data_IF_391099326204
#
_entry.id   IF_391099326204
#
_cell.length_a   1.000
_cell.length_b   1.000
_cell.length_c   1.000
_cell.angle_alpha   90.00
_cell.angle_beta   90.00
_cell.angle_gamma   90.00
#
_symmetry.space_group_name_H-M   'P 1'
#
loop_
_entity.id
_entity.type
_entity.pdbx_description
1 polymer ?
#
# COMPACT_ATOMS: atom_id res chain seq x y z
N UNK A 1 28.73 -5.40 -4.44
CA UNK A 1 27.62 -5.50 -4.05
C UNK A 1 26.19 -6.16 -4.60
N UNK A 2 26.09 -7.10 -4.35
CA UNK A 2 25.82 -7.66 -5.59
C UNK A 2 23.72 -7.22 -5.65
N UNK A 3 23.25 -6.76 -6.82
CA UNK A 3 22.00 -6.32 -6.51
C UNK A 3 21.23 -7.85 -7.36
N UNK A 4 20.21 -8.30 -6.06
CA UNK A 4 19.02 -9.09 -6.34
C UNK A 4 17.76 -8.36 -7.23
N UNK A 5 17.74 -8.54 -8.32
CA UNK A 5 16.70 -7.97 -9.17
C UNK A 5 15.99 -9.51 -8.73
N UNK A 6 14.29 -9.03 -8.22
CA UNK A 6 13.72 -10.39 -7.80
C UNK A 6 13.72 -11.13 -9.47
N UNK A 7 14.28 -12.21 -9.51
CA UNK A 7 14.32 -13.26 -10.55
C UNK A 7 13.50 -14.18 -10.39
N UNK A 8 12.50 -13.79 -11.34
CA UNK A 8 11.29 -14.61 -12.14
C UNK A 8 11.64 -16.03 -12.49
N UNK A 9 11.79 -16.77 -11.78
CA UNK A 9 12.12 -18.45 -12.18
C UNK A 9 10.78 -19.09 -12.78
N UNK A 10 11.32 -20.04 -14.12
CA UNK A 10 9.75 -20.27 -14.99
C UNK A 10 9.23 -21.34 -13.99
N UNK A 11 8.14 -21.72 -13.82
CA UNK A 11 7.54 -22.53 -13.17
C UNK A 11 8.24 -24.16 -13.31
N UNK A 12 8.78 -24.81 -12.56
CA UNK A 12 8.54 -26.20 -13.29
C UNK A 12 7.61 -27.03 -13.27
N UNK A 13 7.75 -27.89 -14.29
CA UNK A 13 6.35 -28.83 -14.71
C UNK A 13 6.19 -30.00 -13.61
N UNK A 14 7.44 -30.08 -12.67
CA UNK A 14 7.06 -31.15 -11.64
C UNK A 14 7.78 -30.48 -10.36
N UNK A 15 7.34 -30.98 -9.09
CA UNK A 15 7.64 -30.06 -7.87
C UNK A 15 8.00 -31.63 -7.23
N UNK A 16 9.12 -31.44 -6.28
CA UNK A 16 10.36 -32.59 -5.30
C UNK A 16 9.25 -32.50 -3.84
N UNK A 17 8.71 -31.16 -3.65
CA UNK A 17 7.81 -31.49 -2.35
C UNK A 17 6.40 -30.39 -2.42
N UNK A 18 5.91 -30.04 -1.48
CA UNK A 18 4.42 -29.20 -0.78
C UNK A 18 5.77 -27.76 -1.14
N UNK A 19 7.11 -27.30 -0.33
CA UNK A 19 7.41 -26.86 0.05
C UNK A 19 7.95 -26.14 -1.12
N UNK A 20 8.72 -27.02 -2.16
CA UNK A 20 9.04 -26.41 -3.31
C UNK A 20 8.36 -26.08 -3.74
N UNK A 21 6.77 -26.37 -4.62
CA UNK A 21 5.52 -25.88 -5.09
C UNK A 21 5.52 -24.69 -4.49
N UNK A 22 5.17 -24.38 -2.92
CA UNK A 22 4.89 -23.18 -2.43
C UNK A 22 5.57 -22.06 -2.83
N UNK A 23 6.63 -22.38 -2.51
CA UNK A 23 8.14 -21.65 -2.62
C UNK A 23 8.31 -21.02 -4.24
N UNK A 24 7.78 -22.11 -5.31
CA UNK A 24 8.76 -21.49 -6.71
C UNK A 24 6.68 -20.13 -7.01
N UNK A 25 6.03 -20.42 -6.49
CA UNK A 25 4.98 -18.94 -6.44
C UNK A 25 4.96 -17.85 -6.03
N UNK A 26 5.98 -17.72 -4.70
CA UNK A 26 6.11 -16.50 -3.67
C UNK A 26 6.31 -15.35 -4.74
N UNK A 27 7.65 -15.74 -5.51
CA UNK A 27 7.92 -14.51 -6.29
C UNK A 27 6.75 -14.16 -7.68
N UNK A 28 6.34 -15.01 -7.67
CA UNK A 28 5.60 -14.77 -9.27
C UNK A 28 4.32 -13.76 -8.83
N UNK A 29 3.54 -13.98 -7.25
CA UNK A 29 3.09 -13.30 -6.26
C UNK A 29 3.23 -11.94 -6.44
N UNK A 30 4.18 -12.00 -5.74
CA UNK A 30 5.22 -10.45 -5.74
C UNK A 30 5.46 -9.59 -6.90
N UNK A 31 5.70 -10.22 -8.18
CA UNK A 31 5.86 -9.65 -9.17
C UNK A 31 4.57 -9.29 -10.17
N UNK A 32 3.27 -10.24 -10.10
CA UNK A 32 2.81 -9.95 -10.22
C UNK A 32 1.74 -8.55 -9.28
N UNK A 33 1.46 -8.47 -8.19
CA UNK A 33 1.05 -7.42 -7.37
C UNK A 33 2.16 -6.21 -7.83
N UNK A 34 3.34 -5.93 -7.91
CA UNK A 34 4.31 -5.04 -8.43
C UNK A 34 3.68 -4.80 -9.66
N UNK A 35 3.42 -5.48 -10.91
CA UNK A 35 2.90 -5.00 -11.94
C UNK A 35 1.55 -4.31 -12.45
N UNK A 36 0.36 -5.02 -11.63
CA UNK A 36 -0.52 -4.27 -11.01
C UNK A 36 -0.50 -3.28 -10.20
N UNK A 37 0.16 -3.11 -9.75
CA UNK A 37 0.35 -2.18 -8.81
C UNK A 37 1.17 -0.50 -9.90
N UNK A 38 2.15 -1.30 -10.72
CA UNK A 38 2.60 0.17 -11.53
C UNK A 38 1.50 0.30 -12.91
N UNK A 39 0.95 -0.74 -13.01
CA UNK A 39 -0.45 -0.29 -13.86
C UNK A 39 -1.41 0.60 -13.26
N UNK A 40 -1.64 0.83 -11.93
CA UNK A 40 -2.39 2.03 -11.54
C UNK A 40 -1.82 3.33 -11.00
N UNK A 41 -0.72 3.02 -11.23
CA UNK A 41 -0.04 3.96 -10.98
C UNK A 41 0.27 4.76 -12.12
N UNK A 42 0.59 4.50 -13.32
CA UNK A 42 0.08 4.97 -14.69
C UNK A 42 -1.10 5.54 -15.23
N UNK A 43 -1.79 5.31 -14.37
CA UNK A 43 -3.67 5.85 -14.33
C UNK A 43 -3.94 6.76 -13.63
N UNK A 44 -3.09 6.95 -12.81
CA UNK A 44 -3.03 7.58 -11.39
C UNK A 44 -3.95 9.08 -11.08
N UNK A 45 -3.68 9.46 -12.75
CA UNK A 45 -4.34 11.13 -12.82
C UNK A 45 -6.17 10.51 -12.62
N UNK A 46 -6.80 9.58 -12.80
CA UNK A 46 -7.70 9.16 -12.90
C UNK A 46 -8.81 8.29 -11.74
N UNK A 47 -7.57 8.14 -11.07
CA UNK A 47 -8.24 6.95 -9.45
C UNK A 47 -8.96 8.02 -9.02
N UNK A 48 -10.01 7.55 -8.04
CA UNK A 48 -10.57 7.68 -7.19
C UNK A 48 -9.79 8.34 -5.88
N UNK A 49 -10.18 9.10 -5.55
CA UNK A 49 -9.54 10.29 -4.76
C UNK A 49 -10.25 10.65 -3.99
N UNK A 50 -10.23 10.84 -2.67
CA UNK A 50 -11.31 11.81 -1.17
C UNK A 50 -10.51 12.51 -0.43
N UNK A 51 -10.60 13.76 -0.25
CA UNK A 51 -9.75 14.45 0.32
C UNK A 51 -9.49 13.59 2.18
N UNK A 52 -8.59 13.54 2.59
CA UNK A 52 -8.46 13.41 4.33
C UNK A 52 -7.97 14.85 5.14
N UNK A 53 -8.98 14.90 6.48
CA UNK A 53 -8.60 15.77 7.29
C UNK A 53 -8.03 15.00 8.84
N UNK A 54 -8.86 14.22 8.95
CA UNK A 54 -8.28 13.64 10.30
C UNK A 54 -7.00 12.30 10.06
N UNK A 55 -5.79 12.36 11.12
CA UNK A 55 -4.94 11.55 10.78
C UNK A 55 -3.94 11.85 11.72
N UNK A 56 -4.85 10.88 12.75
CA UNK A 56 -3.96 10.30 13.78
C UNK A 56 -3.26 8.80 14.47
N UNK A 57 -1.83 8.92 14.69
CA UNK A 57 -1.30 7.80 14.75
C UNK A 57 -2.16 6.87 15.90
N UNK A 58 -2.20 5.84 15.65
CA UNK A 58 -2.89 5.17 17.01
C UNK A 58 -1.48 4.24 17.93
N UNK A 59 -1.75 4.24 19.47
CA UNK A 59 -1.03 3.20 20.12
C UNK A 59 -1.12 2.16 19.84
N UNK A 60 0.31 1.23 19.56
CA UNK A 60 0.28 -0.09 19.53
C UNK A 60 1.05 -0.88 20.08
N UNK A 61 0.55 -2.32 21.24
CA UNK A 61 1.49 -2.78 22.03
C UNK A 61 2.48 -3.65 21.48
N UNK A 62 2.49 -2.93 19.93
CA UNK A 62 3.63 -4.20 19.54
C UNK A 62 4.21 -3.49 18.07
N UNK A 63 5.48 -3.75 17.47
CA UNK A 63 6.26 -3.15 16.12
C UNK A 63 5.51 -2.74 15.09
N UNK A 64 3.73 -2.50 14.90
CA UNK A 64 3.94 -1.66 14.15
C UNK A 64 3.64 -0.03 14.51
N UNK A 65 5.13 0.45 14.27
CA UNK A 65 5.07 1.68 14.43
C UNK A 65 4.43 2.85 13.58
N UNK A 66 3.67 2.14 12.58
CA UNK A 66 3.03 3.12 11.47
C UNK A 66 1.38 2.79 11.24
N UNK A 67 0.81 2.50 12.27
CA UNK A 67 -0.55 2.56 12.18
C UNK A 67 -1.36 3.80 12.86
N UNK A 68 -2.23 4.43 11.42
CA UNK A 68 -2.90 5.14 12.03
C UNK A 68 -4.50 5.23 11.55
N UNK A 69 -5.24 6.05 11.96
CA UNK A 69 -6.56 6.60 11.88
C UNK A 69 -6.93 7.81 10.66
N UNK A 70 -7.63 7.66 10.39
CA UNK A 70 -8.13 8.47 9.07
C UNK A 70 -9.25 9.37 8.78
N UNK A 71 -10.08 10.11 9.05
CA UNK A 71 -11.40 10.93 8.37
C UNK A 71 -11.22 11.39 7.20
N UNK A 72 -11.72 10.55 6.42
CA UNK A 72 -12.15 10.83 4.77
C UNK A 72 -13.31 12.34 4.55
N UNK A 73 -13.17 12.60 3.62
CA UNK A 73 -14.65 13.79 3.83
C UNK A 73 -14.67 13.29 2.23
N UNK A 74 -15.75 13.16 1.44
CA UNK A 74 -16.41 13.56 0.17
C UNK A 74 -16.75 12.18 -0.58
N UNK A 75 -16.98 11.83 -1.64
CA UNK A 75 -18.05 10.74 -2.15
C UNK A 75 -17.61 9.94 -3.31
N UNK A 76 -16.44 10.33 -3.77
CA UNK A 76 -15.17 9.86 -4.95
C UNK A 76 -14.70 8.73 -4.47
N UNK A 77 -14.59 8.53 -3.32
CA UNK A 77 -13.58 6.67 -3.08
C UNK A 77 -14.28 6.46 -1.61
N UNK A 78 -15.18 5.22 -1.75
CA UNK A 78 -15.09 4.49 -0.92
C UNK A 78 -14.21 3.12 -0.42
N UNK A 79 -13.48 3.59 0.78
CA UNK A 79 -12.82 2.83 0.69
C UNK A 79 -13.24 1.13 1.32
N UNK A 80 -12.62 0.34 0.95
CA UNK A 80 -12.94 -1.28 1.53
C UNK A 80 -11.47 -1.96 2.16
N UNK A 81 -11.87 -2.66 2.90
CA UNK A 81 -10.54 -3.44 3.59
C UNK A 81 -9.64 -4.15 2.58
N UNK A 82 -8.84 -4.01 2.85
CA UNK A 82 -7.74 -4.97 1.51
C UNK A 82 -7.50 -3.76 0.64
N UNK A 83 -7.52 -2.51 0.68
CA UNK A 83 -7.44 -1.63 -0.40
C UNK A 83 -5.57 -0.80 -0.25
N UNK A 84 -4.93 -1.02 -1.27
CA UNK A 84 -3.80 -0.19 -0.96
C UNK A 84 -4.13 0.77 -1.92
N UNK A 85 -3.74 2.04 -0.83
CA UNK A 85 -3.75 3.52 -1.11
C UNK A 85 -2.70 4.08 -1.14
N UNK A 86 -2.25 4.93 -1.96
CA UNK A 86 -1.35 6.37 -2.09
C UNK A 86 -1.94 7.64 -1.49
N UNK A 87 -1.25 7.92 -0.41
CA UNK A 87 -1.64 9.42 0.56
C UNK A 87 -0.32 10.65 -0.60
N UNK A 88 -1.40 11.14 -0.63
CA UNK A 88 -0.39 12.60 -1.04
C UNK A 88 -1.12 14.17 -0.69
N UNK A 89 0.21 14.39 -0.44
CA UNK A 89 -0.60 16.54 -0.32
C UNK A 89 -1.40 16.89 -1.07
N UNK A 90 -1.39 16.55 -2.22
CA UNK A 90 -2.12 17.15 -3.37
C UNK A 90 -2.60 16.16 -4.66
N UNK A 91 -3.96 16.12 -5.12
CA UNK A 91 -4.70 15.36 -6.04
C UNK A 91 -3.96 14.86 -7.17
N UNK A 92 -3.01 13.87 -7.55
CA UNK A 92 -2.30 13.69 -8.50
C UNK A 92 -3.21 13.86 -9.57
N UNK A 93 -2.14 14.33 -10.65
CA UNK A 93 -2.31 15.13 -12.46
C UNK A 93 -1.93 13.87 -13.12
N UNK A 94 -1.09 13.60 -12.86
CA UNK A 94 -0.35 12.23 -13.61
C UNK A 94 0.82 11.48 -12.86
N UNK A 95 1.28 10.54 -12.64
CA UNK A 95 2.68 10.21 -12.59
C UNK A 95 3.79 10.54 -12.06
N UNK A 96 4.17 11.70 -12.32
CA UNK A 96 5.66 12.49 -12.05
C UNK A 96 5.04 13.26 -11.03
N UNK A 97 3.75 13.50 -10.54
CA UNK A 97 3.79 14.52 -9.60
C UNK A 97 3.98 13.50 -7.87
N UNK A 98 3.86 12.16 -8.28
CA UNK A 98 4.35 11.20 -7.45
C UNK A 98 6.19 11.15 -7.19
N UNK A 99 6.58 11.06 -8.06
CA UNK A 99 8.42 11.36 -8.07
C UNK A 99 9.12 12.84 -7.86
N UNK A 100 7.91 13.77 -7.45
CA UNK A 100 8.73 14.82 -7.01
C UNK A 100 9.39 14.82 -5.72
N UNK A 101 10.64 14.96 -5.40
CA UNK A 101 11.35 14.56 -4.38
C UNK A 101 10.75 15.82 -3.04
N UNK A 102 9.94 16.69 -3.79
CA UNK A 102 9.16 17.72 -2.53
C UNK A 102 8.14 17.87 -2.44
N UNK A 103 7.23 16.36 -3.21
CA UNK A 103 6.12 15.72 -3.06
C UNK A 103 6.08 14.15 -2.87
N UNK A 104 6.69 13.75 -1.83
CA UNK A 104 6.76 12.17 -1.68
C UNK A 104 5.39 11.95 -1.30
N UNK A 105 4.84 10.62 -2.21
CA UNK A 105 3.50 10.20 -1.88
C UNK A 105 4.17 8.77 -0.39
N UNK A 106 3.28 8.28 0.18
CA UNK A 106 3.32 7.20 0.96
C UNK A 106 1.89 6.77 0.69
N UNK A 107 2.78 4.66 0.70
CA UNK A 107 1.38 3.81 0.64
C UNK A 107 1.14 3.19 1.56
N UNK A 108 -0.35 3.10 2.11
CA UNK A 108 -0.38 2.85 2.78
C UNK A 108 -1.56 1.25 2.86
N UNK A 109 -2.17 0.47 3.14
CA UNK A 109 -2.83 -0.30 3.72
C UNK A 109 -4.03 -0.21 4.37
N UNK A 110 -5.44 -0.46 3.93
CA UNK A 110 -6.80 -0.11 4.62
C UNK A 110 -6.85 -1.11 5.06
N UNK A 111 -6.73 -1.44 6.59
CA UNK A 111 -6.64 -2.72 7.73
C UNK A 111 -8.70 -2.47 7.85
N UNK A 112 -9.18 -1.48 8.07
CA UNK A 112 -10.58 -1.44 8.49
C UNK A 112 -11.40 0.03 8.50
N UNK A 113 -12.49 -0.80 7.78
CA UNK A 113 -13.34 0.98 7.85
C UNK A 113 -14.22 1.02 9.31
N UNK A 114 -14.84 2.05 10.03
CA UNK A 114 -14.42 2.10 11.35
C UNK A 114 -16.33 2.50 11.44
N UNK A 115 -16.19 3.73 10.17
CA UNK A 115 -17.89 4.51 10.64
C UNK A 115 -17.57 4.49 8.92
N UNK A 116 -19.12 4.66 8.39
CA UNK A 116 -19.34 5.06 7.37
C UNK A 116 -19.67 6.47 7.02
N UNK A 117 -20.12 7.56 7.98
CA UNK A 117 -20.13 8.92 8.14
C UNK A 117 -20.34 9.62 9.66
N UNK A 118 -19.20 10.29 9.48
CA UNK A 118 -17.93 10.70 8.57
C UNK A 118 -16.70 9.81 8.31
N UNK A 119 -16.47 9.40 7.31
CA UNK A 119 -16.05 8.00 6.29
C UNK A 119 -14.75 7.74 7.63
N UNK A 120 -14.58 6.61 8.03
CA UNK A 120 -13.25 6.87 9.10
C UNK A 120 -12.95 5.50 8.37
N UNK A 121 -11.42 5.47 8.49
CA UNK A 121 -10.63 4.05 8.00
C UNK A 121 -9.33 3.67 9.26
N UNK A 122 -8.76 2.80 9.37
CA UNK A 122 -7.86 2.59 9.81
C UNK A 122 -6.78 1.81 8.78
N UNK A 123 -5.81 2.39 8.77
CA UNK A 123 -4.47 1.78 7.65
C UNK A 123 -2.84 1.61 8.29
N UNK A 124 -2.13 0.32 7.78
CA UNK A 124 -1.03 0.28 8.35
C UNK A 124 -0.22 1.57 7.04
N UNK A 125 0.68 2.00 7.25
CA UNK A 125 1.38 2.87 6.42
C UNK A 125 3.25 2.01 6.14
N UNK A 126 3.64 2.30 4.91
CA UNK A 126 5.35 1.72 4.90
C UNK A 126 6.19 2.49 5.44
N UNK A 127 5.64 4.10 5.63
CA UNK A 127 6.22 4.79 6.48
C UNK A 127 5.71 5.79 7.63
N UNK A 128 6.35 6.21 8.38
CA UNK A 128 6.23 7.52 8.85
C UNK A 128 5.41 8.34 8.84
N UNK A 129 3.50 8.58 8.81
CA UNK A 129 3.34 9.58 8.36
C UNK A 129 3.39 10.88 9.10
N UNK A 130 3.81 10.64 10.13
CA UNK A 130 4.19 11.84 10.82
C UNK A 130 5.45 12.89 10.42
N UNK A 131 4.84 13.59 9.46
CA UNK A 131 5.56 14.83 9.27
C UNK A 131 4.32 15.77 10.31
N UNK A 132 5.52 16.49 10.55
CA UNK A 132 4.56 17.47 11.71
C UNK A 132 3.92 18.47 10.59
N UNK A 133 3.88 18.58 9.30
CA UNK A 133 2.73 19.42 8.66
C UNK A 133 1.92 18.84 8.16
N UNK A 134 1.61 17.60 8.91
CA UNK A 134 0.20 17.17 8.64
C UNK A 134 -0.50 16.88 10.20
N UNK A 135 -0.11 17.45 10.96
CA UNK A 135 -0.86 17.47 12.60
C UNK A 135 -1.39 18.56 12.93
N UNK A 136 -1.47 19.61 11.70
CA UNK A 136 -2.18 20.82 12.55
C UNK A 136 -4.04 20.66 12.08
N UNK A 137 -4.67 20.79 12.84
CA UNK A 137 -6.37 20.86 13.02
C UNK A 137 -6.32 22.40 11.93
N UNK A 138 -6.15 22.47 10.55
CA UNK A 138 -7.00 23.41 10.02
C UNK A 138 -8.22 23.11 9.23
N UNK A 139 -8.90 24.24 8.92
CA UNK A 139 -10.50 24.01 8.09
C UNK A 139 -10.00 23.22 6.28
N UNK A 140 -8.83 23.24 6.19
CA UNK A 140 -8.17 22.59 5.08
C UNK A 140 -7.82 21.24 4.70
N UNK A 141 -7.98 20.49 3.63
CA UNK A 141 -7.94 19.24 3.80
C UNK A 141 -6.18 19.28 3.93
N UNK A 142 -5.74 18.22 4.61
CA UNK A 142 -4.24 17.52 4.93
C UNK A 142 -3.86 16.59 3.42
N UNK A 143 -4.56 16.34 2.84
CA UNK A 143 -4.02 15.83 1.85
C UNK A 143 -5.33 15.00 1.24
N UNK A 144 -4.67 13.69 -0.23
CA UNK A 144 -5.39 13.27 -1.00
C UNK A 144 -5.34 11.70 -0.48
N UNK A 145 -6.14 11.19 -0.38
CA UNK A 145 -6.46 9.42 -0.47
C UNK A 145 -6.55 9.23 -1.67
N UNK A 146 -5.54 8.30 -2.51
CA UNK A 146 -5.86 7.63 -3.62
C UNK A 146 -6.06 6.70 -3.84
N UNK A 147 -6.78 5.68 -4.63
CA UNK A 147 -7.25 4.65 -4.86
C UNK A 147 -6.03 4.02 -5.64
N UNK A 148 -5.39 2.25 -5.38
CA UNK A 148 -4.16 1.71 -6.24
C UNK A 148 -5.19 0.43 -6.57
N UNK A 149 -5.11 -0.56 -5.90
CA UNK A 149 -5.78 -1.39 -5.96
C UNK A 149 -6.02 -2.11 -4.93
N UNK A 150 -6.96 -3.48 -5.07
CA UNK A 150 -7.33 -3.91 -3.66
C UNK A 150 -6.52 -5.56 -3.11
N UNK A 151 -5.82 -5.91 -2.33
CA UNK A 151 -4.65 -6.49 -2.44
C UNK A 151 -5.66 -7.70 -1.41
N UNK A 152 -7.05 -7.73 -1.34
CA UNK A 152 -7.25 -9.06 -1.00
C UNK A 152 -7.06 -10.63 -1.43
N UNK A 153 -6.82 -10.29 -2.45
CA UNK A 153 -6.73 -11.69 -3.07
C UNK A 153 -5.09 -12.02 -3.19
N UNK A 154 -4.59 -11.17 -3.44
CA UNK A 154 -3.00 -11.46 -3.15
C UNK A 154 -2.83 -11.84 -1.56
N UNK A 155 -3.38 -11.43 -0.93
CA UNK A 155 -3.40 -11.86 0.14
C UNK A 155 -3.73 -13.03 0.76
N UNK A 156 -4.82 -13.14 0.01
CA UNK A 156 -5.52 -14.94 0.46
C UNK A 156 -4.64 -15.93 -0.08
N UNK A 157 -3.81 -15.53 -1.26
CA UNK A 157 -2.73 -16.46 -2.05
C UNK A 157 -1.38 -16.66 -1.01
N UNK A 158 -1.11 -15.59 -0.95
CA UNK A 158 0.24 -15.61 0.18
C UNK A 158 -0.22 -16.10 1.77
N UNK A 159 -1.28 -16.01 1.96
CA UNK A 159 -1.56 -16.68 3.44
C UNK A 159 -1.88 -18.67 2.78
N UNK A 160 -1.94 -18.67 1.77
CA UNK A 160 -2.32 -19.98 1.05
C UNK A 160 -0.92 -20.96 0.93
N UNK A 161 0.11 -19.74 0.41
CA UNK A 161 1.23 -20.05 0.17
C UNK A 161 2.47 -19.87 1.06
N UNK A 162 2.38 -19.29 2.33
CA UNK A 162 2.71 -19.24 3.44
C UNK A 162 2.15 -19.75 4.55
N UNK A 163 1.62 -20.49 4.95
CA UNK A 163 0.44 -20.79 6.70
C UNK A 163 1.27 -20.28 7.35
N UNK A 164 2.52 -20.32 7.53
CA UNK A 164 3.33 -19.98 8.77
C UNK A 164 3.64 -18.42 9.00
N UNK A 165 3.90 -17.82 8.30
CA UNK A 165 3.77 -15.99 7.75
C UNK A 165 2.53 -15.41 8.08
N UNK A 166 2.83 -14.71 9.27
CA UNK A 166 2.09 -13.57 9.54
C UNK A 166 2.35 -12.09 7.96
N UNK A 167 0.89 -11.89 7.89
CA UNK A 167 0.73 -10.67 7.11
C UNK A 167 1.73 -9.38 6.61
N UNK A 168 3.02 -9.71 6.18
CA UNK A 168 4.03 -9.27 5.58
C UNK A 168 4.15 -9.17 4.26
N UNK A 169 3.24 -9.76 3.47
CA UNK A 169 3.01 -9.52 2.08
C UNK A 169 3.54 -7.66 1.91
N UNK A 170 2.24 -6.98 2.35
CA UNK A 170 2.61 -5.62 2.65
C UNK A 170 3.68 -4.79 2.38
N UNK A 171 4.57 -5.59 3.79
CA UNK A 171 5.56 -4.93 4.32
C UNK A 171 6.48 -5.44 3.19
N UNK A 172 6.96 -6.54 2.54
CA UNK A 172 7.99 -6.77 2.08
C UNK A 172 7.67 -5.88 0.31
N UNK A 173 6.02 -5.96 0.02
CA UNK A 173 5.95 -5.13 -1.40
C UNK A 173 6.06 -3.54 -0.91
N UNK A 174 5.93 -3.02 -0.51
CA UNK A 174 6.04 -1.66 0.14
C UNK A 174 7.80 -1.17 0.66
N UNK A 175 8.35 -1.90 0.87
CA UNK A 175 9.86 -1.66 1.47
C UNK A 175 10.45 -1.24 0.39
N UNK A 176 11.37 -0.06 0.50
CA UNK A 176 12.28 0.69 -0.83
C UNK A 176 13.23 -0.53 -0.76
N UNK A 177 13.32 -1.19 -0.25
CA UNK A 177 14.65 -2.56 -0.48
C UNK A 177 14.43 -3.01 -1.68
N UNK A 178 13.35 -3.14 -2.33
CA UNK A 178 14.10 -3.50 -3.47
C UNK A 178 14.17 -2.45 -4.57
N UNK A 179 15.26 -2.33 -5.17
CA UNK A 179 15.73 -1.08 -5.74
C UNK A 179 15.19 -1.42 -7.05
N UNK A 180 13.92 -0.33 -6.84
CA UNK A 180 13.30 -0.46 -8.33
C UNK A 180 11.96 1.11 -8.09
N UNK A 181 13.12 1.77 -7.14
CA UNK A 181 12.52 4.05 -7.53
C UNK A 181 13.62 4.26 -8.39
N UNK A 182 13.59 4.17 -9.20
CA UNK A 182 13.62 5.04 -10.68
C UNK A 182 12.40 4.97 -12.10
N UNK A 183 12.08 5.83 -10.95
CA UNK A 183 11.13 7.05 -11.88
C UNK A 183 10.61 8.02 -10.59
#
# INVERSE_FOLDING_TARGET
MNINILQVEEVPLTFSSTTHYMNSFIYLLLEETRADMFSQLAGISQAPASPFFGLRKMPTDSRKKMFYRMTLTGTKYDPLVGDLIALTQVKPKRIDDLARSNNPFLLAYVTNVINESPMTIEVVSSNDLIDSSLCEMKERPKGFIVYLTNLTTNMRIWQALNPAANMNLVQTTLSPSSSALII
#
